data_IF_646166330112
#
_entry.id   IF_646166330112
#
_cell.length_a   1.000
_cell.length_b   1.000
_cell.length_c   1.000
_cell.angle_alpha   90.00
_cell.angle_beta   90.00
_cell.angle_gamma   90.00
#
_symmetry.space_group_name_H-M   'P 1'
#
loop_
_entity.id
_entity.type
_entity.pdbx_description
1 polymer ?
#
# COMPACT_ATOMS: atom_id res chain seq x y z
N UNK A 1 -49.97 21.86 -35.76
CA UNK A 1 -50.50 21.84 -34.82
C UNK A 1 -49.69 20.49 -33.84
N UNK A 2 -48.60 20.65 -33.38
CA UNK A 2 -47.76 19.83 -32.46
C UNK A 2 -47.72 20.09 -31.38
N UNK A 3 -48.24 18.44 -30.53
CA UNK A 3 -48.46 18.18 -28.76
C UNK A 3 -47.37 17.89 -28.28
N UNK A 4 -46.84 18.83 -27.69
CA UNK A 4 -45.24 18.16 -26.56
C UNK A 4 -46.14 17.51 -25.65
N UNK A 5 -45.64 16.11 -25.68
CA UNK A 5 -46.01 15.28 -24.20
C UNK A 5 -45.05 15.80 -22.89
N UNK A 6 -45.08 16.10 -22.28
CA UNK A 6 -44.64 16.44 -20.90
C UNK A 6 -44.38 15.45 -20.19
N UNK A 7 -43.31 14.29 -20.17
CA UNK A 7 -43.04 13.20 -19.33
C UNK A 7 -42.61 13.73 -18.04
N UNK A 8 -43.77 13.87 -17.19
CA UNK A 8 -43.67 13.84 -15.52
C UNK A 8 -42.33 13.14 -14.88
N UNK A 9 -41.27 13.02 -14.26
CA UNK A 9 -40.78 12.35 -13.29
C UNK A 9 -41.27 12.69 -12.26
N UNK A 10 -42.33 11.42 -11.66
CA UNK A 10 -42.48 11.50 -10.10
C UNK A 10 -41.09 10.72 -9.72
N UNK A 11 -41.03 11.08 -8.29
CA UNK A 11 -39.94 11.23 -7.60
C UNK A 11 -40.76 10.38 -6.12
N UNK A 12 -41.17 9.19 -6.35
CA UNK A 12 -41.85 8.55 -5.15
C UNK A 12 -40.88 8.18 -4.07
N UNK A 13 -40.97 9.18 -2.78
CA UNK A 13 -40.72 8.94 -1.71
C UNK A 13 -41.75 7.66 -0.66
N UNK A 14 -41.14 6.83 -0.43
CA UNK A 14 -41.87 5.95 0.26
C UNK A 14 -41.80 6.07 1.90
N UNK A 15 -42.42 7.42 2.37
CA UNK A 15 -43.10 7.21 3.72
C UNK A 15 -43.06 5.76 4.18
N UNK A 16 -42.00 5.19 5.60
CA UNK A 16 -42.48 4.59 6.51
C UNK A 16 -43.53 4.93 7.37
N UNK A 17 -44.90 4.52 7.25
CA UNK A 17 -45.64 4.85 7.75
C UNK A 17 -45.98 4.10 9.01
N UNK A 18 -45.50 3.82 10.52
CA UNK A 18 -45.18 3.68 11.42
C UNK A 18 -46.80 3.03 12.11
N UNK A 19 -47.65 1.95 11.83
CA UNK A 19 -48.57 1.86 12.34
C UNK A 19 -48.47 1.34 14.21
N UNK A 20 -49.09 1.79 14.99
CA UNK A 20 -49.26 1.36 16.55
C UNK A 20 -49.75 0.06 16.63
N UNK A 21 -49.94 -0.53 17.85
CA UNK A 21 -50.83 -1.63 18.50
C UNK A 21 -50.33 -2.88 17.93
N UNK A 22 -50.44 -3.81 19.00
CA UNK A 22 -51.16 -4.02 20.29
C UNK A 22 -50.32 -5.00 21.38
N UNK A 23 -50.54 -5.08 22.35
CA UNK A 23 -49.91 -5.46 23.11
C UNK A 23 -50.36 -7.05 23.37
N UNK A 24 -49.37 -8.15 23.20
CA UNK A 24 -50.21 -9.23 23.99
C UNK A 24 -49.03 -9.86 25.05
N UNK A 25 -48.54 -9.99 26.61
CA UNK A 25 -48.22 -10.76 27.47
C UNK A 25 -48.76 -12.07 27.19
N UNK A 26 -49.13 -12.85 28.25
CA UNK A 26 -47.10 -13.70 28.48
C UNK A 26 -47.67 -15.15 28.81
N UNK A 27 -46.94 -15.96 27.61
CA UNK A 27 -46.38 -17.89 28.67
C UNK A 27 -44.86 -17.82 28.34
N UNK A 28 -44.59 -18.13 29.53
CA UNK A 28 -43.83 -19.60 30.16
C UNK A 28 -43.56 -20.48 29.31
N UNK A 29 -42.53 -20.89 30.02
CA UNK A 29 -41.78 -21.84 29.21
C UNK A 29 -40.53 -21.52 30.42
N UNK A 30 -41.24 -22.32 31.39
CA UNK A 30 -39.70 -23.01 32.33
C UNK A 30 -38.98 -24.26 31.46
N UNK A 31 -37.95 -24.15 31.11
CA UNK A 31 -37.31 -25.58 30.60
C UNK A 31 -35.98 -25.38 31.44
N UNK A 32 -35.90 -26.02 32.56
CA UNK A 32 -34.64 -26.32 33.56
C UNK A 32 -33.36 -27.05 32.55
N UNK A 33 -32.57 -26.05 32.59
CA UNK A 33 -31.27 -27.42 32.33
C UNK A 33 -30.05 -27.33 33.35
N UNK A 34 -30.43 -28.52 33.79
CA UNK A 34 -29.43 -29.00 34.86
C UNK A 34 -27.62 -29.26 34.32
N UNK A 35 -27.26 -28.35 34.91
CA UNK A 35 -25.58 -28.60 34.81
C UNK A 35 -24.99 -30.03 35.83
N UNK A 36 -24.92 -31.00 35.10
CA UNK A 36 -24.11 -32.13 35.94
C UNK A 36 -22.61 -31.35 36.24
N UNK A 37 -22.42 -32.35 37.70
CA UNK A 37 -21.09 -32.13 38.74
C UNK A 37 -19.75 -31.67 37.97
N UNK A 38 -19.03 -30.82 38.20
CA UNK A 38 -17.55 -31.32 37.70
C UNK A 38 -16.95 -32.01 38.95
N UNK A 39 -16.28 -32.90 38.82
CA UNK A 39 -15.68 -33.82 39.82
C UNK A 39 -14.21 -33.61 39.39
N UNK A 40 -13.08 -33.21 40.15
CA UNK A 40 -11.66 -32.91 40.12
C UNK A 40 -11.34 -34.68 40.18
N UNK A 41 -10.55 -34.96 39.37
CA UNK A 41 -9.39 -35.84 39.86
C UNK A 41 -8.37 -35.77 38.45
N UNK A 42 -6.98 -36.04 39.35
CA UNK A 42 -5.39 -35.72 38.76
C UNK A 42 -5.20 -36.52 37.91
N UNK A 43 -4.16 -36.16 37.89
CA UNK A 43 -2.59 -37.33 37.46
C UNK A 43 -3.00 -37.72 35.61
N UNK A 44 -1.74 -37.14 34.87
CA UNK A 44 -0.49 -37.60 34.80
C UNK A 44 0.05 -38.74 33.66
N UNK A 45 0.18 -38.28 32.58
CA UNK A 45 1.73 -38.94 32.23
C UNK A 45 1.65 -38.40 30.37
N UNK A 46 2.84 -38.25 30.32
CA UNK A 46 4.22 -38.42 29.18
C UNK A 46 4.10 -39.06 28.22
N UNK A 47 3.37 -38.68 27.28
CA UNK A 47 4.01 -39.33 25.58
C UNK A 47 4.27 -38.13 24.38
N UNK A 48 5.48 -37.91 24.15
CA UNK A 48 5.76 -37.75 22.63
C UNK A 48 5.22 -38.58 21.90
N UNK A 49 4.84 -37.46 20.36
CA UNK A 49 4.73 -38.39 19.08
C UNK A 49 4.30 -36.86 17.99
N UNK A 50 5.51 -36.68 17.47
CA UNK A 50 5.21 -35.88 16.11
C UNK A 50 4.08 -36.15 15.20
N UNK A 51 3.93 -35.14 14.67
CA UNK A 51 4.23 -35.47 13.09
C UNK A 51 4.21 -34.09 12.11
N UNK A 52 5.06 -33.35 11.30
CA UNK A 52 5.39 -33.07 10.23
C UNK A 52 4.88 -31.28 9.90
N UNK A 53 5.51 -30.65 9.20
CA UNK A 53 5.44 -29.66 8.08
C UNK A 53 4.93 -28.38 8.85
N UNK A 54 6.07 -27.82 8.85
CA UNK A 54 6.26 -26.29 8.90
C UNK A 54 7.06 -26.08 7.75
N UNK A 55 6.67 -25.67 6.18
CA UNK A 55 7.22 -25.14 5.05
C UNK A 55 8.63 -24.47 5.43
N UNK A 56 9.22 -24.38 5.14
CA UNK A 56 10.65 -23.61 5.52
C UNK A 56 10.47 -22.63 4.20
N UNK A 57 10.19 -21.22 4.54
CA UNK A 57 10.42 -20.42 3.76
C UNK A 57 12.42 -20.14 3.83
N UNK A 58 12.52 -20.58 2.35
CA UNK A 58 14.00 -20.39 2.06
C UNK A 58 13.90 -19.36 1.51
N UNK A 59 14.59 -18.26 2.13
CA UNK A 59 15.34 -17.16 1.41
C UNK A 59 16.44 -17.24 1.51
N UNK A 60 17.30 -17.59 0.34
CA UNK A 60 18.55 -17.87 -0.53
C UNK A 60 19.09 -16.39 0.10
N UNK A 61 19.79 -15.56 0.69
CA UNK A 61 20.47 -14.73 1.10
C UNK A 61 21.95 -15.52 0.39
N UNK A 62 22.33 -14.98 -0.48
CA UNK A 62 23.80 -15.12 -1.00
C UNK A 62 24.67 -14.35 0.12
N UNK A 63 25.06 -15.19 0.69
CA UNK A 63 26.15 -14.65 1.76
C UNK A 63 27.31 -15.09 1.71
N UNK A 64 28.13 -14.07 0.46
CA UNK A 64 29.09 -14.70 0.45
C UNK A 64 29.95 -13.48 -0.65
N UNK A 65 31.27 -12.90 -0.65
CA UNK A 65 32.05 -11.90 -0.98
C UNK A 65 32.09 -10.62 -1.10
N UNK A 66 32.07 -9.92 -0.13
CA UNK A 66 32.91 -8.53 -0.17
C UNK A 66 33.88 -8.26 0.99
N UNK A 67 34.77 -8.71 1.18
CA UNK A 67 35.97 -8.49 2.25
C UNK A 67 37.04 -7.36 1.36
N UNK A 68 36.92 -5.77 1.38
CA UNK A 68 37.75 -5.11 1.00
C UNK A 68 38.91 -5.38 2.17
N UNK A 69 40.26 -5.99 2.25
CA UNK A 69 41.68 -5.50 2.52
C UNK A 69 42.25 -4.26 2.49
N UNK A 70 41.65 -3.69 3.69
CA UNK A 70 41.95 -2.03 4.30
C UNK A 70 43.27 -1.93 4.61
N UNK A 71 44.38 -2.27 3.48
CA UNK A 71 46.06 -2.01 3.68
C UNK A 71 46.75 -2.04 3.01
N UNK A 72 46.49 -0.88 1.77
CA UNK A 72 46.73 -0.16 0.91
C UNK A 72 46.26 0.77 -0.21
N UNK A 73 45.79 1.98 0.39
CA UNK A 73 45.72 3.03 -0.60
C UNK A 73 45.51 4.55 0.27
N UNK A 74 46.74 4.65 0.61
CA UNK A 74 47.13 5.94 1.48
C UNK A 74 47.98 6.30 0.50
N UNK A 75 49.17 6.04 -0.25
CA UNK A 75 50.16 6.68 -0.88
C UNK A 75 49.31 7.08 -2.01
N UNK A 76 48.63 6.97 -2.83
CA UNK A 76 48.29 7.30 -4.51
C UNK A 76 47.12 8.65 -4.74
N UNK A 77 46.65 9.85 -3.19
CA UNK A 77 45.60 10.59 -3.93
C UNK A 77 46.26 12.20 -3.95
N UNK A 78 47.64 12.03 -3.86
CA UNK A 78 48.05 13.70 -4.13
C UNK A 78 47.86 14.13 -5.66
N UNK A 79 48.09 13.54 -6.52
CA UNK A 79 48.29 13.63 -7.76
C UNK A 79 46.38 14.53 -8.53
N UNK A 80 45.25 13.12 -7.83
CA UNK A 80 43.92 14.10 -8.20
C UNK A 80 43.24 14.56 -7.91
N UNK A 81 43.96 14.97 -6.18
CA UNK A 81 43.31 16.31 -5.52
C UNK A 81 43.85 17.34 -6.24
N UNK A 82 45.29 17.34 -6.84
CA UNK A 82 45.75 18.70 -7.34
C UNK A 82 45.15 18.85 -8.73
N UNK A 83 44.69 17.84 -9.31
CA UNK A 83 44.25 17.71 -10.73
C UNK A 83 42.27 17.99 -10.64
N UNK A 84 41.81 17.82 -9.49
CA UNK A 84 40.35 18.15 -9.25
C UNK A 84 40.50 19.81 -8.73
N UNK A 85 41.53 20.21 -8.00
CA UNK A 85 41.80 21.86 -7.39
C UNK A 85 42.30 22.62 -8.89
N UNK A 86 42.58 21.91 -9.65
CA UNK A 86 43.30 23.01 -11.14
C UNK A 86 41.77 23.27 -12.05
N UNK A 87 41.14 21.99 -12.03
CA UNK A 87 39.46 21.96 -12.62
C UNK A 87 38.67 22.78 -12.38
N UNK A 88 38.51 23.06 -10.85
CA UNK A 88 37.54 24.03 -10.26
C UNK A 88 38.23 25.56 -10.66
N UNK A 89 39.36 25.60 -10.98
CA UNK A 89 39.99 27.12 -11.23
C UNK A 89 39.72 27.58 -12.30
N UNK A 90 39.85 26.27 -13.10
CA UNK A 90 39.52 27.36 -14.76
C UNK A 90 37.58 27.66 -15.40
N UNK A 91 37.05 26.78 -14.27
CA UNK A 91 35.44 27.44 -14.15
C UNK A 91 34.98 28.53 -13.84
N UNK A 92 35.89 29.28 -12.83
CA UNK A 92 35.38 30.48 -12.63
C UNK A 92 35.92 31.69 -13.43
N UNK A 93 36.56 31.35 -14.11
CA UNK A 93 37.16 32.23 -15.71
C UNK A 93 36.02 32.32 -16.83
N UNK A 94 35.08 31.30 -16.97
CA UNK A 94 34.12 31.81 -17.59
C UNK A 94 32.73 32.47 -17.72
N UNK A 95 32.33 32.85 -16.35
CA UNK A 95 31.16 33.30 -16.04
C UNK A 95 31.34 35.01 -16.57
N UNK A 96 32.00 35.29 -17.59
CA UNK A 96 31.56 36.53 -18.36
C UNK A 96 31.19 37.09 -19.18
N UNK A 97 29.90 35.66 -19.41
CA UNK A 97 28.62 35.98 -20.93
C UNK A 97 27.40 36.14 -19.59
N UNK A 98 26.82 36.90 -19.42
CA UNK A 98 25.48 37.14 -18.67
C UNK A 98 24.19 36.01 -19.15
N UNK A 99 24.33 34.93 -19.09
CA UNK A 99 23.14 34.20 -19.34
C UNK A 99 23.01 33.46 -17.46
N UNK A 100 21.97 34.05 -16.80
CA UNK A 100 21.64 33.23 -15.70
C UNK A 100 21.85 32.09 -15.54
N UNK A 101 22.98 31.38 -15.63
CA UNK A 101 22.67 29.74 -14.79
C UNK A 101 21.90 29.51 -14.02
N UNK A 102 20.62 29.51 -13.88
CA UNK A 102 19.69 28.19 -13.24
C UNK A 102 20.56 27.62 -12.46
N UNK A 103 21.01 27.68 -11.29
CA UNK A 103 21.79 26.67 -10.78
C UNK A 103 21.57 25.24 -11.40
N UNK A 104 22.19 24.23 -11.72
CA UNK A 104 21.99 22.80 -12.25
C UNK A 104 21.73 22.25 -10.96
N UNK A 105 22.24 22.72 -9.31
CA UNK A 105 22.26 22.68 -8.69
C UNK A 105 20.65 22.47 -7.80
N UNK A 106 19.51 23.41 -8.20
CA UNK A 106 18.33 23.63 -8.25
C UNK A 106 17.41 22.00 -8.59
N UNK A 107 18.02 21.80 -9.95
CA UNK A 107 17.53 20.27 -10.81
C UNK A 107 18.07 19.23 -10.54
N UNK A 108 19.10 19.61 -9.79
CA UNK A 108 19.68 18.28 -8.99
C UNK A 108 19.18 18.04 -7.49
N UNK A 109 18.93 19.25 -6.92
CA UNK A 109 17.70 19.02 -5.40
C UNK A 109 16.36 18.92 -5.97
N UNK A 110 15.96 18.93 -7.25
CA UNK A 110 14.61 18.32 -7.56
C UNK A 110 14.63 17.03 -7.59
N UNK A 111 15.89 16.08 -7.81
CA UNK A 111 15.72 14.58 -7.31
C UNK A 111 14.93 14.07 -6.00
N UNK A 112 13.93 14.73 -5.77
CA UNK A 112 13.05 13.72 -5.66
C UNK A 112 12.40 12.63 -5.72
N UNK A 113 12.40 11.82 -5.16
CA UNK A 113 11.94 10.48 -5.10
C UNK A 113 10.54 10.92 -5.63
N UNK A 114 10.21 10.24 -7.04
CA UNK A 114 8.85 10.24 -7.42
C UNK A 114 7.49 9.73 -6.71
N UNK A 115 6.90 10.79 -5.87
CA UNK A 115 5.10 9.80 -5.21
C UNK A 115 4.26 9.08 -6.24
N UNK A 116 4.74 9.42 -7.34
CA UNK A 116 3.35 8.76 -8.27
C UNK A 116 3.48 7.41 -8.01
N UNK A 117 5.13 6.70 -8.35
CA UNK A 117 5.15 5.44 -8.38
C UNK A 117 4.83 4.59 -6.80
N UNK A 118 4.82 5.35 -6.08
CA UNK A 118 4.75 4.69 -4.38
C UNK A 118 3.11 5.10 -4.03
N UNK A 119 2.98 5.89 -4.92
CA UNK A 119 0.94 5.75 -4.77
C UNK A 119 0.60 4.89 -5.73
N UNK A 120 1.07 4.81 -6.74
CA UNK A 120 0.16 3.94 -8.14
C UNK A 120 0.74 2.78 -8.06
N UNK A 121 2.01 2.17 -7.79
CA UNK A 121 2.15 0.45 -8.07
C UNK A 121 1.21 -0.26 -6.50
N UNK A 122 1.25 0.31 -6.15
CA UNK A 122 0.00 -0.40 -4.88
C UNK A 122 -1.49 -1.03 -5.77
N UNK A 123 -2.12 0.50 -6.35
CA UNK A 123 -2.93 0.42 -6.91
C UNK A 123 -3.45 -0.82 -7.95
N UNK A 124 -2.17 -0.44 -8.82
CA UNK A 124 -2.42 -0.83 -10.17
C UNK A 124 -1.95 -2.56 -10.06
N UNK A 125 -1.05 -3.04 -8.64
CA UNK A 125 -0.75 -4.39 -8.31
C UNK A 125 -2.19 -4.95 -7.83
N UNK A 126 -2.96 -4.37 -7.33
CA UNK A 126 -4.52 -5.15 -6.22
C UNK A 126 -5.47 -4.98 -7.36
N UNK A 127 -5.40 -4.49 -8.12
CA UNK A 127 -6.44 -4.13 -9.23
C UNK A 127 -6.95 -5.40 -9.98
N UNK A 128 -6.15 -6.57 -10.52
CA UNK A 128 -7.08 -8.51 -10.51
C UNK A 128 -7.97 -8.69 -9.20
N UNK A 129 -7.63 -8.07 -8.09
CA UNK A 129 -8.06 -8.72 -6.89
C UNK A 129 -9.03 -7.81 -6.27
N UNK A 130 -9.65 -6.88 -6.97
CA UNK A 130 -10.73 -5.74 -6.58
C UNK A 130 -12.07 -6.47 -6.77
N UNK A 131 -13.24 -6.07 -5.92
CA UNK A 131 -14.51 -6.53 -6.06
C UNK A 131 -15.35 -6.08 -7.57
N UNK A 132 -15.77 -6.97 -8.35
CA UNK A 132 -15.57 -6.51 -10.28
C UNK A 132 -17.24 -7.19 -10.04
N UNK A 133 -18.12 -7.16 -8.87
CA UNK A 133 -19.31 -7.31 -9.14
C UNK A 133 -20.31 -6.04 -9.20
N UNK A 134 -20.06 -4.26 -9.32
CA UNK A 134 -20.33 -2.97 -9.62
C UNK A 134 -18.68 -2.41 -9.58
N UNK A 135 -19.68 -1.48 -10.66
CA UNK A 135 -18.49 0.00 -10.67
C UNK A 135 -18.27 0.71 -9.59
N UNK A 136 -19.52 0.83 -8.85
CA UNK A 136 -18.75 1.59 -7.64
C UNK A 136 -18.23 1.02 -6.54
N UNK A 137 -18.39 -0.86 -6.30
CA UNK A 137 -17.66 -1.04 -5.28
C UNK A 137 -16.46 -1.51 -5.87
N UNK A 138 -15.87 -1.43 -6.92
CA UNK A 138 -14.67 -1.51 -7.92
C UNK A 138 -13.81 0.07 -7.43
N UNK A 139 -14.69 0.92 -7.82
CA UNK A 139 -14.12 2.51 -7.21
C UNK A 139 -13.52 2.76 -5.98
N UNK A 140 -14.51 2.27 -5.06
CA UNK A 140 -14.64 2.38 -3.47
C UNK A 140 -13.24 1.52 -3.04
N UNK A 141 -13.45 0.40 -3.57
CA UNK A 141 -12.32 -0.56 -3.09
C UNK A 141 -10.77 -0.07 -3.34
N UNK A 142 -10.87 0.19 -5.04
CA UNK A 142 -9.30 0.69 -5.74
C UNK A 142 -8.92 2.11 -4.68
N UNK A 143 -9.75 3.34 -4.13
CA UNK A 143 -9.51 4.55 -3.47
C UNK A 143 -9.09 4.03 -1.97
N UNK A 144 -9.92 2.61 -1.47
CA UNK A 144 -9.07 2.26 0.14
C UNK A 144 -7.59 1.92 -0.50
N UNK A 145 -7.63 1.22 -1.29
CA UNK A 145 -6.50 0.83 -1.47
C UNK A 145 -4.79 1.29 -1.85
N UNK A 146 -5.12 2.44 -2.91
CA UNK A 146 -4.26 3.77 -3.04
C UNK A 146 -3.91 3.98 -2.30
N UNK A 147 -5.18 4.46 -1.25
CA UNK A 147 -4.77 5.86 -0.17
C UNK A 147 -3.73 4.69 1.04
N UNK A 148 -4.12 3.31 0.88
CA UNK A 148 -3.39 3.03 1.97
C UNK A 148 -2.16 2.59 1.67
N UNK A 149 -1.65 2.63 0.23
CA UNK A 149 -0.61 2.56 -0.28
C UNK A 149 0.29 4.01 -0.28
N UNK A 150 -0.09 5.36 -0.35
CA UNK A 150 -0.08 6.73 0.43
C UNK A 150 0.47 7.21 1.59
N UNK A 151 -0.64 6.39 2.16
CA UNK A 151 -0.93 6.59 3.62
C UNK A 151 0.41 7.07 4.65
N UNK A 152 1.72 6.34 4.13
CA UNK A 152 2.73 6.46 4.99
C UNK A 152 3.52 7.85 4.37
N UNK A 153 3.44 8.54 3.60
CA UNK A 153 3.86 9.89 3.07
C UNK A 153 3.02 11.32 3.12
N UNK A 154 1.18 10.46 3.61
CA UNK A 154 0.48 11.33 4.51
C UNK A 154 0.41 11.71 6.06
N UNK A 155 0.89 10.50 6.40
CA UNK A 155 0.49 10.50 7.71
C UNK A 155 2.35 11.08 8.25
N UNK A 156 3.33 11.42 7.24
CA UNK A 156 4.57 11.47 8.00
C UNK A 156 5.33 12.05 6.54
N UNK A 157 4.67 13.50 6.05
CA UNK A 157 5.71 13.97 4.89
C UNK A 157 6.92 14.16 5.16
N UNK A 158 7.93 13.57 4.17
CA UNK A 158 9.27 13.75 3.82
C UNK A 158 9.86 14.04 3.01
N UNK A 159 10.67 15.16 2.75
CA UNK A 159 11.43 15.64 1.33
C UNK A 159 12.80 14.79 1.01
N UNK A 160 13.18 14.74 2.46
CA UNK A 160 14.59 13.96 2.17
C UNK A 160 14.45 12.79 2.95
N UNK A 161 15.47 12.03 2.35
CA UNK A 161 15.58 10.41 2.75
C UNK A 161 16.19 10.56 4.03
N UNK A 162 17.13 11.43 5.57
CA UNK A 162 17.20 11.46 6.55
C UNK A 162 16.13 11.69 7.46
N UNK A 163 14.71 12.64 6.99
CA UNK A 163 13.58 12.94 6.98
C UNK A 163 12.93 11.44 6.47
N UNK A 164 12.97 10.44 5.98
CA UNK A 164 12.45 9.53 6.02
C UNK A 164 12.94 8.34 6.88
N UNK A 165 14.28 8.44 7.22
CA UNK A 165 14.70 7.48 8.20
C UNK A 165 14.11 7.65 9.70
N UNK A 166 13.75 8.94 9.96
CA UNK A 166 13.31 9.12 11.05
C UNK A 166 11.85 9.35 11.02
N UNK A 167 11.52 8.87 9.79
CA UNK A 167 10.05 8.59 10.00
C UNK A 167 9.15 7.54 10.46
N UNK A 168 8.05 7.55 11.49
CA UNK A 168 7.80 6.26 12.17
C UNK A 168 6.72 5.80 11.23
N UNK A 169 5.90 6.49 10.36
CA UNK A 169 4.94 5.53 9.25
C UNK A 169 5.64 4.73 8.14
N UNK A 170 7.34 4.96 8.63
CA UNK A 170 7.80 4.14 7.42
C UNK A 170 8.54 3.14 8.27
N UNK A 171 8.13 2.33 8.68
CA UNK A 171 8.45 1.33 9.92
C UNK A 171 7.42 0.10 10.03
N UNK A 172 8.17 -1.11 10.25
CA UNK A 172 7.40 -2.46 10.61
C UNK A 172 6.36 -2.06 11.57
N UNK A 173 6.21 -1.47 12.34
CA UNK A 173 5.28 -0.97 13.97
C UNK A 173 4.19 -0.15 13.12
N UNK A 174 4.37 0.68 12.08
CA UNK A 174 3.37 1.46 11.56
C UNK A 174 2.21 0.31 10.69
N UNK A 175 3.04 -0.24 9.88
CA UNK A 175 2.74 -1.47 9.37
C UNK A 175 2.08 -2.33 10.21
N UNK A 176 2.31 -2.80 11.02
CA UNK A 176 1.39 -3.84 11.92
C UNK A 176 0.40 -3.03 12.94
N UNK A 177 0.72 -1.46 13.33
CA UNK A 177 -0.64 -0.87 13.37
C UNK A 177 -1.77 -0.60 12.60
N UNK A 178 -1.18 -0.22 11.30
CA UNK A 178 -2.36 0.11 10.55
C UNK A 178 -2.96 -1.26 10.40
N UNK A 179 -2.10 -2.46 10.07
CA UNK A 179 -2.77 -3.70 9.98
C UNK A 179 -4.20 -3.73 11.37
N UNK A 180 -3.45 -3.84 12.58
CA UNK A 180 -4.38 -3.88 13.48
C UNK A 180 -5.55 -3.21 13.36
N UNK A 181 -5.92 -2.39 12.94
CA UNK A 181 -6.86 -0.63 12.30
C UNK A 181 -7.83 -1.60 11.12
N UNK A 182 -7.04 -1.77 10.22
CA UNK A 182 -7.56 -2.26 9.23
C UNK A 182 -8.75 -3.54 9.18
N UNK A 183 -7.86 -4.78 10.07
CA UNK A 183 -8.69 -5.81 10.42
C UNK A 183 -9.38 -5.48 11.88
N UNK A 184 -9.62 -4.55 12.53
CA UNK A 184 -10.77 -3.96 13.49
C UNK A 184 -11.60 -3.54 12.42
N UNK A 185 -11.52 -2.53 11.59
CA UNK A 185 -12.83 -2.70 10.46
C UNK A 185 -13.59 -3.24 9.62
N UNK A 186 -12.68 -4.56 9.43
CA UNK A 186 -13.17 -5.72 8.75
C UNK A 186 -14.53 -6.06 9.69
N UNK A 187 -13.71 -6.39 11.24
CA UNK A 187 -14.37 -6.88 12.24
C UNK A 187 -15.68 -6.53 12.45
N UNK A 188 -15.76 -4.82 12.64
CA UNK A 188 -16.45 -3.97 12.93
C UNK A 188 -17.74 -3.64 11.53
N UNK A 189 -17.08 -3.91 10.87
CA UNK A 189 -18.21 -3.45 9.24
C UNK A 189 -18.16 -4.65 8.16
N UNK A 190 -18.23 -5.93 8.73
CA UNK A 190 -17.49 -6.90 7.28
C UNK A 190 -18.63 -6.93 6.39
N UNK A 191 -19.86 -6.22 6.00
CA UNK A 191 -20.57 -5.96 4.85
C UNK A 191 -19.72 -4.56 4.08
N UNK A 192 -18.97 -4.03 4.82
CA UNK A 192 -18.84 -2.47 3.96
C UNK A 192 -17.10 -2.67 3.68
N UNK A 193 -16.91 -3.32 4.27
CA UNK A 193 -14.70 -3.53 3.89
C UNK A 193 -14.82 -5.33 4.45
N UNK A 194 -14.89 -5.53 3.01
CA UNK A 194 -14.50 -6.77 2.82
C UNK A 194 -12.87 -7.37 3.90
N UNK A 195 -12.94 -8.55 3.96
CA UNK A 195 -11.53 -9.22 4.09
C UNK A 195 -10.02 -8.83 3.09
N UNK A 196 -10.14 -9.08 2.03
CA UNK A 196 -10.47 -8.97 0.69
C UNK A 196 -9.29 -7.75 0.20
N UNK A 197 -10.45 -6.46 0.33
CA UNK A 197 -9.66 -4.90 0.31
C UNK A 197 -8.93 -5.10 1.58
N UNK A 198 -9.05 -5.78 3.03
CA UNK A 198 -8.18 -5.21 4.11
C UNK A 198 -7.03 -5.87 3.62
N UNK A 199 -7.25 -7.47 3.26
CA UNK A 199 -5.85 -8.01 2.67
C UNK A 199 -4.98 -6.98 1.81
N UNK A 200 -5.64 -6.44 0.54
CA UNK A 200 -5.28 -5.70 -0.45
C UNK A 200 -4.51 -4.26 0.16
N UNK A 201 -5.31 -3.82 1.10
CA UNK A 201 -4.48 -2.54 1.82
C UNK A 201 -3.77 -2.42 2.68
N UNK A 202 -3.45 -3.46 3.56
CA UNK A 202 -2.29 -4.00 4.12
C UNK A 202 -1.14 -4.07 2.98
N UNK A 203 -1.67 -4.80 1.89
CA UNK A 203 -0.78 -5.23 1.37
C UNK A 203 0.24 -4.25 0.66
N UNK A 204 -0.93 -3.24 -0.28
CA UNK A 204 -0.49 -1.54 -0.48
C UNK A 204 0.83 -1.07 0.17
N UNK A 205 0.49 -0.69 1.51
CA UNK A 205 1.12 -0.32 2.50
C UNK A 205 2.70 -1.10 2.66
N UNK A 206 2.56 -2.18 2.69
CA UNK A 206 3.92 -2.99 2.57
C UNK A 206 4.48 -2.62 1.22
N UNK A 207 3.66 -2.59 0.10
CA UNK A 207 4.46 -2.28 -0.91
C UNK A 207 5.36 -1.07 -1.05
N UNK A 208 4.43 -0.19 -0.21
CA UNK A 208 5.06 1.21 -0.21
C UNK A 208 6.42 0.86 0.31
N UNK A 209 6.36 0.40 1.57
CA UNK A 209 7.84 0.29 2.41
C UNK A 209 8.57 -1.12 1.44
N UNK A 210 8.19 -1.60 0.78
CA UNK A 210 9.10 -2.45 -0.17
C UNK A 210 9.85 -1.49 -1.07
N UNK A 211 8.87 -0.56 -1.61
CA UNK A 211 9.50 0.21 -2.15
C UNK A 211 10.19 1.33 -1.87
N UNK A 212 10.12 2.09 -0.83
CA UNK A 212 10.93 2.14 0.31
C UNK A 212 12.51 2.03 0.65
N UNK A 213 12.67 0.98 1.32
CA UNK A 213 13.74 -0.53 0.97
C UNK A 213 14.62 -0.58 0.00
N UNK A 214 14.01 -0.29 -1.51
CA UNK A 214 14.36 -0.65 -2.95
C UNK A 214 15.20 0.55 -3.05
N UNK A 215 14.40 1.75 -3.10
CA UNK A 215 14.80 3.33 -3.15
C UNK A 215 16.32 4.03 -2.92
N UNK A 216 16.46 3.14 -1.56
CA UNK A 216 17.22 4.08 -0.89
C UNK A 216 17.20 3.62 0.78
N UNK A 217 16.35 2.49 1.36
CA UNK A 217 16.58 1.91 2.48
C UNK A 217 15.14 2.57 3.51
N UNK A 218 15.07 1.91 4.44
CA UNK A 218 13.93 2.34 5.65
C UNK A 218 14.72 1.71 6.76
N UNK A 219 14.89 3.10 7.98
CA UNK A 219 14.83 2.46 8.89
C UNK A 219 13.62 1.57 9.68
N UNK A 220 13.55 0.50 9.31
CA UNK A 220 12.48 -0.58 9.31
C UNK A 220 11.93 -0.79 10.95
N UNK A 221 13.13 -0.82 12.19
CA UNK A 221 12.48 -0.71 13.18
C UNK A 221 12.78 0.62 14.08
N UNK A 222 12.27 1.61 13.33
CA UNK A 222 12.27 2.64 13.83
C UNK A 222 11.07 2.81 14.93
N UNK A 223 11.05 3.54 16.09
CA UNK A 223 12.14 4.14 17.03
C UNK A 223 13.59 3.39 17.23
N UNK A 224 13.27 1.72 17.56
CA UNK A 224 13.68 1.18 18.77
C UNK A 224 15.15 0.86 17.85
N UNK A 225 15.53 0.93 16.62
CA UNK A 225 16.77 0.86 15.88
C UNK A 225 17.10 1.91 14.70
N UNK A 226 18.18 2.96 14.86
CA UNK A 226 17.89 3.71 13.35
C UNK A 226 18.77 2.84 12.52
N UNK A 227 19.22 1.40 12.51
CA UNK A 227 19.67 0.48 11.67
C UNK A 227 18.82 0.80 9.73
N UNK A 228 19.47 1.02 8.99
CA UNK A 228 19.08 1.28 7.36
C UNK A 228 18.85 0.00 6.78
N UNK A 229 17.60 -0.57 6.48
CA UNK A 229 17.54 -1.91 5.78
C UNK A 229 17.51 -1.56 3.81
N UNK A 230 18.11 -2.04 3.58
CA UNK A 230 17.67 -1.89 2.01
C UNK A 230 18.61 -1.37 1.20
N UNK A 231 18.64 -0.50 -0.15
CA UNK A 231 19.53 -0.69 -0.93
C UNK A 231 18.77 0.41 -2.13
N UNK A 232 20.18 1.16 -3.00
CA UNK A 232 19.67 1.81 -3.75
C UNK A 232 19.75 1.51 -5.15
N UNK A 233 19.00 0.27 -5.27
CA UNK A 233 18.82 -0.56 -6.42
C UNK A 233 18.47 0.26 -8.20
N UNK A 234 17.47 1.29 -7.88
CA UNK A 234 17.05 2.01 -8.88
C UNK A 234 17.65 3.71 -8.84
N UNK A 235 18.67 3.40 -9.84
CA UNK A 235 18.91 4.94 -10.39
C UNK A 235 18.00 6.08 -10.27
N UNK A 236 18.27 7.46 -10.09
CA UNK A 236 17.00 8.55 -10.16
C UNK A 236 16.65 8.43 -11.20
N UNK A 237 17.15 8.36 -12.51
CA UNK A 237 16.62 8.69 -13.64
C UNK A 237 15.97 7.56 -14.17
N UNK A 238 15.87 6.19 -13.80
CA UNK A 238 15.16 5.69 -13.91
C UNK A 238 13.66 5.55 -13.19
N UNK A 239 13.23 6.46 -12.40
CA UNK A 239 12.06 6.75 -11.52
C UNK A 239 10.91 7.24 -12.87
N UNK A 240 11.23 7.74 -13.89
CA UNK A 240 10.23 8.44 -14.18
C UNK A 240 10.06 7.17 -15.44
N UNK A 241 10.48 6.88 -15.88
CA UNK A 241 10.29 5.77 -16.46
C UNK A 241 8.94 4.58 -16.05
N UNK A 242 9.16 4.40 -14.72
CA UNK A 242 8.24 3.27 -13.61
C UNK A 242 7.42 4.30 -13.66
N UNK A 243 7.17 5.55 -13.41
CA UNK A 243 5.92 6.25 -13.23
C UNK A 243 4.90 6.63 -14.79
N UNK A 244 5.71 6.75 -15.85
CA UNK A 244 5.12 7.02 -16.89
C UNK A 244 4.39 5.33 -17.24
N UNK A 245 5.05 4.42 -16.60
CA UNK A 245 4.30 2.70 -17.30
C UNK A 245 3.37 2.56 -15.89
N UNK A 246 3.47 3.16 -14.87
CA UNK A 246 2.07 2.72 -14.02
C UNK A 246 1.61 4.13 -14.03
N UNK A 247 1.43 5.07 -14.71
CA UNK A 247 0.10 6.10 -14.93
C UNK A 247 0.02 5.73 -15.99
N UNK A 248 0.33 5.01 -17.29
CA UNK A 248 -0.52 4.20 -18.23
C UNK A 248 -1.62 2.76 -17.68
N UNK A 249 -0.63 2.19 -16.51
CA UNK A 249 -1.26 1.07 -16.35
C UNK A 249 -2.70 1.43 -15.36
N UNK A 250 -2.56 2.34 -14.80
CA UNK A 250 -3.54 3.01 -13.95
C UNK A 250 -4.49 3.47 -14.77
N UNK A 251 -3.90 3.91 -15.94
CA UNK A 251 -5.08 4.53 -16.74
C UNK A 251 -6.02 3.56 -17.73
N UNK A 252 -5.08 2.49 -18.05
CA UNK A 252 -5.59 1.33 -18.62
C UNK A 252 -7.22 0.61 -17.95
N UNK A 253 -6.18 0.22 -16.73
CA UNK A 253 -7.19 -0.48 -15.37
C UNK A 253 -8.38 0.16 -15.11
N UNK A 254 -8.58 2.10 -15.17
CA UNK A 254 -9.51 2.94 -14.40
C UNK A 254 -10.70 3.00 -15.47
N UNK A 255 -10.19 2.87 -17.15
CA UNK A 255 -11.24 2.80 -18.12
C UNK A 255 -11.56 1.48 -18.66
N UNK A 256 -10.28 0.54 -18.47
CA UNK A 256 -10.52 -0.85 -19.36
C UNK A 256 -11.75 -1.65 -18.36
N UNK A 257 -11.33 -1.58 -17.52
CA UNK A 257 -11.92 -2.65 -16.40
C UNK A 257 -13.37 -2.58 -16.35
N UNK A 258 -13.96 -1.41 -16.09
CA UNK A 258 -15.33 -1.18 -15.63
C UNK A 258 -16.17 -1.39 -16.88
N UNK A 259 -15.61 -1.28 -18.29
CA UNK A 259 -16.26 -1.61 -19.40
C UNK A 259 -16.31 -3.04 -19.58
N UNK A 260 -15.54 -3.91 -19.07
CA UNK A 260 -15.49 -5.33 -19.26
C UNK A 260 -16.25 -5.65 -18.21
N UNK A 261 -16.41 -5.29 -17.07
CA UNK A 261 -17.66 -5.52 -15.91
C UNK A 261 -19.17 -5.50 -16.61
N UNK A 262 -19.21 -4.33 -17.52
CA UNK A 262 -20.61 -3.83 -17.94
C UNK A 262 -20.96 -5.02 -18.85
N UNK A 263 -19.58 -5.20 -19.87
CA UNK A 263 -20.27 -6.43 -20.96
C UNK A 263 -20.44 -7.83 -20.76
N UNK A 264 -19.96 -8.38 -18.82
CA UNK A 264 -19.90 -9.58 -18.76
C UNK A 264 -21.41 -9.44 -18.25
N UNK A 265 -21.92 -8.55 -17.24
CA UNK A 265 -23.16 -8.30 -16.76
C UNK A 265 -24.24 -8.27 -18.01
N UNK A 266 -23.80 -7.90 -19.16
CA UNK A 266 -25.24 -8.20 -19.85
C UNK A 266 -24.95 -9.59 -20.52
N UNK A 267 -23.67 -10.14 -20.87
CA UNK A 267 -23.83 -11.48 -21.24
C UNK A 267 -24.67 -12.39 -20.68
N UNK A 268 -24.53 -12.03 -19.23
CA UNK A 268 -24.97 -13.18 -18.14
C UNK A 268 -26.53 -13.03 -18.34
N UNK A 269 -27.30 -11.69 -18.28
CA UNK A 269 -28.68 -11.48 -18.42
C UNK A 269 -29.60 -12.54 -19.53
N UNK A 270 -28.60 -12.04 -20.74
CA UNK A 270 -29.33 -12.86 -21.84
C UNK A 270 -29.35 -14.29 -22.20
N UNK A 271 -28.50 -14.42 -21.47
CA UNK A 271 -28.28 -16.18 -21.42
C UNK A 271 -29.58 -16.64 -20.24
N UNK A 272 -30.07 -15.93 -19.45
CA UNK A 272 -31.27 -16.15 -18.13
C UNK A 272 -32.34 -15.98 -18.93
N UNK A 273 -32.74 -15.23 -19.74
CA UNK A 273 -33.71 -14.88 -20.57
C UNK A 273 -34.78 -16.16 -21.93
N UNK A 274 -33.27 -16.90 -22.08
CA UNK A 274 -33.90 -18.04 -23.06
C UNK A 274 -33.88 -19.35 -22.54
#
# INVERSE_FOLDING_TARGET
MTSIACCSCRIAWTCCSVSPSTSRSPLDRSSRISWPAQTDAAQEQTRTTTPNAIASFNLIFIKDSFRPSATKLERSRTPVIKALKRSCKEVDKSTKVGVPALPARLLYSLTLMTPITHLLFPAVLASPFLPKSRPREFYVSAGIVALSGVLPDIINPHISLAARYASWSHSVFALAGFTLVVLGLTAAMPKRFPLVVAALACLAYLSHLLLDGISGGIAGLYPLSREIHGGRFIRFRSWLYFDAVLLFAAYVVIRLVPSMIRKRGRATRATDET
#
